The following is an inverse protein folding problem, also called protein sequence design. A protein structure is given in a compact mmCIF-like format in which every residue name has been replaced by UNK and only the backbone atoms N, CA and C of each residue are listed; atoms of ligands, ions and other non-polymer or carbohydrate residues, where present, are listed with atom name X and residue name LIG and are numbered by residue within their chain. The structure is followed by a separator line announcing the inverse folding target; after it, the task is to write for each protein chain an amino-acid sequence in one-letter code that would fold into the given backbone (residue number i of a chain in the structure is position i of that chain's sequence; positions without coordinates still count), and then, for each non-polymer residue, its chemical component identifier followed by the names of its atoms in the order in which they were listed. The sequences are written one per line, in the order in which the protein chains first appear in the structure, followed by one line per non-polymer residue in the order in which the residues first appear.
data_IF_321669475261
#
_entry.id   IF_321669475261
#
_cell.length_a   1.000
_cell.length_b   1.000
_cell.length_c   1.000
_cell.angle_alpha   90.00
_cell.angle_beta   90.00
_cell.angle_gamma   90.00
#
_symmetry.space_group_name_H-M   'P 1'
#
loop_
_entity.id
_entity.type
_entity.pdbx_description
1 polymer ?
#
# COMPACT_ATOMS: atom_id res chain seq x y z
N UNK A 1 -2.61 15.06 12.64
CA UNK A 1 -2.87 13.63 11.67
C UNK A 1 -4.67 13.60 11.62
N UNK A 2 -4.37 13.95 10.58
CA UNK A 2 -6.14 13.13 10.60
C UNK A 2 -6.25 11.70 10.74
N UNK A 3 -7.39 11.08 11.44
CA UNK A 3 -7.00 9.79 12.06
C UNK A 3 -7.54 9.02 11.01
N UNK A 4 -6.94 7.69 10.69
CA UNK A 4 -6.69 6.92 9.76
C UNK A 4 -8.05 6.26 9.97
N UNK A 5 -8.72 5.88 11.01
CA UNK A 5 -9.82 5.33 11.68
C UNK A 5 -10.95 6.13 11.16
N UNK A 6 -11.26 6.11 10.00
CA UNK A 6 -12.91 6.58 9.42
C UNK A 6 -13.09 5.54 9.02
N UNK A 7 -14.59 5.65 8.92
CA UNK A 7 -15.28 4.56 9.22
C UNK A 7 -15.27 3.28 8.14
N UNK A 8 -14.24 3.58 6.55
CA UNK A 8 -14.63 3.13 5.72
C UNK A 8 -12.86 2.37 5.70
N UNK A 9 -12.37 1.31 5.55
CA UNK A 9 -11.17 1.32 4.99
C UNK A 9 -10.57 1.31 4.30
N UNK A 10 -9.56 1.81 3.56
CA UNK A 10 -8.68 1.96 2.44
C UNK A 10 -8.98 0.48 1.42
N UNK A 11 -9.85 0.80 0.11
CA UNK A 11 -9.97 -0.66 -0.59
C UNK A 11 -8.43 -0.78 -1.54
N UNK A 12 -8.24 -1.85 -1.62
CA UNK A 12 -7.23 -2.22 -2.38
C UNK A 12 -7.46 -2.75 -3.78
N UNK A 13 -7.36 -2.46 -4.84
CA UNK A 13 -7.43 -3.10 -6.24
C UNK A 13 -6.16 -3.70 -6.68
N UNK A 14 -6.20 -4.59 -7.64
CA UNK A 14 -5.03 -4.76 -8.42
C UNK A 14 -4.62 -3.59 -9.42
N UNK A 15 -3.17 -3.75 -9.82
CA UNK A 15 -2.66 -2.46 -10.21
C UNK A 15 -3.37 -2.34 -11.75
N UNK A 16 -4.57 -3.17 -12.54
CA UNK A 16 -5.28 -3.09 -13.45
C UNK A 16 -6.27 -2.11 -12.74
N UNK A 17 -6.49 -2.42 -12.04
CA UNK A 17 -7.83 -1.49 -11.33
C UNK A 17 -8.77 -2.43 -11.70
N UNK A 18 -9.12 -3.50 -12.49
CA UNK A 18 -10.20 -4.32 -12.74
C UNK A 18 -10.65 -5.05 -12.24
N UNK A 19 -9.91 -5.26 -10.65
CA UNK A 19 -10.48 -6.64 -9.29
C UNK A 19 -10.26 -5.59 -8.01
N UNK A 20 -11.06 -5.73 -7.22
CA UNK A 20 -10.84 -5.26 -5.81
C UNK A 20 -10.28 -6.34 -5.42
N UNK A 21 -9.34 -6.52 -4.74
CA UNK A 21 -8.58 -7.60 -3.80
C UNK A 21 -8.57 -7.57 -2.81
N UNK A 22 -8.77 -6.34 -1.55
CA UNK A 22 -8.84 -6.42 -0.06
C UNK A 22 -9.08 -5.03 0.26
N UNK A 23 -8.70 -4.87 1.54
CA UNK A 23 -8.46 -3.71 2.15
C UNK A 23 -7.09 -3.52 2.59
N UNK A 24 -6.72 -2.02 3.27
CA UNK A 24 -5.50 -1.73 3.47
C UNK A 24 -5.98 -0.86 5.11
N UNK A 25 -4.80 -1.76 6.38
CA UNK A 25 -5.34 -0.63 7.38
C UNK A 25 -4.01 -0.28 8.41
N UNK A 26 -3.83 0.53 9.19
CA UNK A 26 -2.99 0.67 9.63
C UNK A 26 -2.32 2.05 10.22
N UNK A 27 -1.33 2.50 10.93
CA UNK A 27 -1.41 3.86 11.45
C UNK A 27 -0.37 4.32 10.82
N UNK A 28 -0.31 5.35 11.01
CA UNK A 28 0.72 6.50 10.72
C UNK A 28 1.15 6.98 11.62
N UNK A 29 2.45 7.27 12.59
CA UNK A 29 2.95 8.57 13.37
C UNK A 29 3.29 9.99 12.98
N UNK A 30 3.20 11.11 12.89
CA UNK A 30 3.87 12.19 12.69
C UNK A 30 4.92 12.05 13.14
N UNK A 31 6.24 12.24 12.61
CA UNK A 31 7.72 12.22 12.92
C UNK A 31 8.24 13.58 13.10
N UNK A 32 8.09 14.08 11.78
CA UNK A 32 8.95 15.47 11.56
C UNK A 32 8.01 16.00 10.33
N UNK A 33 7.46 17.48 10.71
CA UNK A 33 6.99 18.16 9.44
C UNK A 33 8.78 18.88 8.84
N UNK A 34 8.59 18.76 7.29
CA UNK A 34 9.42 19.06 6.56
C UNK A 34 8.86 20.66 5.81
N UNK A 35 8.98 21.90 6.11
CA UNK A 35 9.04 22.91 5.61
C UNK A 35 9.12 23.02 3.91
N UNK A 36 10.60 22.20 3.56
CA UNK A 36 11.16 22.73 2.83
C UNK A 36 10.76 21.76 1.55
N UNK A 37 10.10 20.96 2.04
CA UNK A 37 9.72 20.09 0.59
C UNK A 37 7.88 19.89 0.65
N UNK A 38 7.40 21.40 1.35
CA UNK A 38 6.24 21.31 1.62
C UNK A 38 5.68 20.29 1.57
N UNK A 39 5.89 19.38 2.89
CA UNK A 39 5.68 18.07 3.46
C UNK A 39 5.61 17.46 4.54
N UNK A 40 5.39 16.15 4.91
CA UNK A 40 5.54 15.74 6.27
C UNK A 40 6.52 14.24 6.01
N UNK A 41 6.90 13.73 7.46
CA UNK A 41 7.74 12.14 7.64
C UNK A 41 6.59 11.59 8.39
N UNK A 42 6.37 10.51 8.59
CA UNK A 42 5.61 9.71 9.27
C UNK A 42 6.21 8.59 9.37
N UNK A 43 6.25 7.79 10.77
CA UNK A 43 6.03 6.32 10.87
C UNK A 43 4.98 5.43 10.84
N UNK A 44 5.11 4.75 9.68
CA UNK A 44 4.08 3.84 8.86
C UNK A 44 4.05 2.41 9.07
N UNK A 45 2.67 1.81 9.91
CA UNK A 45 2.48 0.36 10.12
C UNK A 45 1.46 0.27 9.84
N UNK A 46 1.46 -0.63 8.36
CA UNK A 46 0.27 -1.06 7.65
C UNK A 46 0.02 -2.45 7.34
N UNK A 47 -1.40 -2.95 7.34
CA UNK A 47 -1.54 -4.08 6.68
C UNK A 47 -2.08 -4.29 5.44
N UNK A 48 -1.93 -5.25 4.77
CA UNK A 48 -2.89 -4.95 3.17
C UNK A 48 -3.38 -6.43 3.63
N UNK A 49 -4.64 -6.17 3.26
CA UNK A 49 -5.66 -7.69 3.42
C UNK A 49 -6.11 -8.02 2.22
N UNK A 50 -5.45 -9.36 1.69
CA UNK A 50 -6.08 -9.74 0.10
C UNK A 50 -7.30 -10.80 0.50
N UNK A 51 -8.15 -10.73 1.19
CA UNK A 51 -9.44 -11.74 1.59
C UNK A 51 -8.50 -13.31 1.72
N UNK A 52 -9.05 -14.38 1.21
CA UNK A 52 -8.48 -15.69 1.44
C UNK A 52 -7.03 -15.81 0.99
N UNK A 53 -6.22 -15.18 0.46
CA UNK A 53 -5.52 -15.01 -0.02
C UNK A 53 -4.26 -15.35 1.31
N UNK A 54 -4.34 -14.30 2.38
CA UNK A 54 -3.63 -13.62 3.53
C UNK A 54 -3.62 -12.02 3.71
N UNK A 55 -2.38 -11.81 4.43
CA UNK A 55 -1.88 -10.01 4.43
C UNK A 55 -0.45 -10.26 3.93
N UNK A 56 0.03 -8.80 3.89
CA UNK A 56 1.20 -8.57 4.20
C UNK A 56 1.47 -7.28 5.05
N UNK A 57 2.26 -7.55 5.95
CA UNK A 57 2.43 -6.23 6.98
C UNK A 57 3.55 -5.89 6.33
N UNK A 58 3.54 -4.45 6.39
CA UNK A 58 4.58 -3.38 6.50
C UNK A 58 5.33 -2.07 7.02
N UNK A 59 6.45 -2.23 7.26
CA UNK A 59 6.69 -0.11 8.28
C UNK A 59 7.93 0.12 7.39
N UNK A 60 8.16 1.54 7.82
CA UNK A 60 8.95 1.99 7.32
C UNK A 60 8.85 3.64 7.55
N UNK A 61 9.20 4.48 6.88
CA UNK A 61 9.11 6.23 6.61
C UNK A 61 8.19 6.44 5.57
N UNK A 62 7.05 6.88 5.96
CA UNK A 62 6.02 7.55 4.70
C UNK A 62 6.50 9.05 4.57
N UNK A 63 7.24 9.36 3.27
CA UNK A 63 7.35 10.92 2.72
C UNK A 63 6.04 11.61 2.03
N UNK A 64 5.44 12.42 2.38
CA UNK A 64 4.34 12.78 1.56
C UNK A 64 4.70 13.36 0.35
N UNK A 65 5.92 13.55 0.13
CA UNK A 65 6.68 14.40 -0.84
C UNK A 65 7.34 13.88 -1.63
N UNK A 66 7.82 12.47 -1.76
CA UNK A 66 8.30 11.80 -2.21
C UNK A 66 8.20 9.96 -2.47
N UNK A 67 8.59 9.41 -3.26
CA UNK A 67 8.19 7.99 -2.95
C UNK A 67 8.85 7.56 -1.83
N UNK A 68 8.52 6.57 -1.12
CA UNK A 68 8.88 6.02 -0.11
C UNK A 68 8.61 4.12 0.03
N UNK A 69 9.78 4.01 0.29
CA UNK A 69 9.88 2.70 0.52
C UNK A 69 9.67 1.84 1.58
N UNK A 70 8.78 1.02 2.38
CA UNK A 70 8.31 0.40 3.41
C UNK A 70 9.05 -0.92 2.89
N UNK A 71 9.54 -1.78 4.71
CA UNK A 71 10.36 -3.17 4.80
C UNK A 71 8.88 -3.91 4.86
N UNK A 72 8.65 -4.82 4.02
CA UNK A 72 8.10 -6.11 4.40
C UNK A 72 8.12 -6.79 5.58
N UNK A 73 7.56 -6.64 6.94
CA UNK A 73 7.67 -7.46 8.07
C UNK A 73 7.07 -8.84 8.33
N UNK A 74 6.16 -9.04 6.96
CA UNK A 74 5.83 -10.63 7.17
C UNK A 74 4.74 -10.53 6.83
N UNK A 75 4.21 -12.10 6.54
CA UNK A 75 2.88 -11.86 5.45
C UNK A 75 1.97 -12.98 6.29
N UNK A 76 0.73 -13.58 6.01
CA UNK A 76 0.23 -14.80 6.09
C UNK A 76 -0.46 -15.40 4.64
N UNK A 77 -0.86 -16.29 5.26
CA UNK A 77 -1.72 -17.64 4.00
C UNK A 77 -0.29 -17.63 3.07
N UNK A 78 -0.75 -16.74 1.51
CA UNK A 78 -0.26 -17.23 0.61
C UNK A 78 1.47 -16.52 0.55
N UNK A 79 1.14 -15.35 1.65
CA UNK A 79 2.66 -14.68 1.70
C UNK A 79 3.56 -14.78 3.26
N UNK A 80 2.87 -16.12 3.77
CA UNK A 80 4.02 -17.02 4.79
C UNK A 80 5.43 -16.64 4.28
N UNK A 81 6.40 -16.08 5.11
CA UNK A 81 7.01 -16.15 5.07
C UNK A 81 8.02 -15.00 3.99
N UNK A 82 7.16 -14.49 3.49
CA UNK A 82 7.24 -13.23 2.20
C UNK A 82 8.35 -11.56 3.38
N UNK A 83 9.33 -11.51 2.78
CA UNK A 83 10.29 -10.42 2.68
C UNK A 83 10.35 -9.59 1.68
N UNK A 84 11.32 -8.61 1.93
CA UNK A 84 11.24 -7.25 0.82
C UNK A 84 11.09 -5.68 1.35
N UNK A 85 10.29 -5.45 -0.04
CA UNK A 85 9.49 -3.73 0.22
C UNK A 85 8.86 -3.59 -0.56
N UNK A 86 8.16 -2.88 0.06
CA UNK A 86 6.57 -1.86 -1.12
C UNK A 86 7.27 -0.48 -1.04
N UNK A 87 6.88 -0.03 -2.40
CA UNK A 87 7.50 1.35 -2.97
C UNK A 87 6.04 2.02 -3.12
N UNK A 88 5.83 2.98 -2.16
CA UNK A 88 4.62 3.78 -2.34
C UNK A 88 4.65 5.02 -3.10
N UNK A 89 3.51 4.96 -4.27
CA UNK A 89 3.83 6.03 -4.97
C UNK A 89 2.76 7.03 -4.77
N UNK A 90 2.79 8.28 -4.33
CA UNK A 90 1.22 9.04 -3.63
C UNK A 90 1.15 9.86 -4.82
N UNK A 91 -0.39 9.82 -5.52
CA UNK A 91 -1.02 9.90 -6.62
C UNK A 91 -1.47 11.39 -6.26
N UNK A 92 -2.31 11.27 -5.53
CA UNK A 92 -3.55 12.49 -4.54
C UNK A 92 -3.34 12.37 -2.90
N UNK A 93 -2.24 13.06 -2.39
CA UNK A 93 -3.25 12.18 -0.71
C UNK A 93 -4.09 13.57 -0.06
N UNK A 94 -4.53 12.19 0.49
CA UNK A 94 -4.50 11.14 1.25
C UNK A 94 -4.95 10.26 0.52
N UNK A 95 -5.59 10.25 -0.39
CA UNK A 95 -6.68 9.23 -1.58
C UNK A 95 -6.38 8.43 -2.18
N UNK A 96 -5.29 8.61 -3.27
CA UNK A 96 -4.93 7.46 -4.16
C UNK A 96 -3.35 7.31 -3.99
N UNK A 97 -3.08 6.09 -3.69
CA UNK A 97 -1.59 6.01 -3.75
C UNK A 97 -1.32 4.56 -4.30
N UNK A 98 -0.45 4.47 -5.23
CA UNK A 98 -0.07 3.08 -5.72
C UNK A 98 1.23 2.41 -5.26
N UNK A 99 0.86 1.50 -4.89
CA UNK A 99 1.81 0.26 -4.01
C UNK A 99 2.28 -0.83 -5.08
N UNK A 100 4.09 -0.90 -5.67
CA UNK A 100 4.58 -1.86 -5.75
C UNK A 100 4.87 -2.68 -5.08
N UNK A 101 4.63 -3.90 -4.77
CA UNK A 101 5.45 -4.84 -3.69
C UNK A 101 6.71 -5.72 -4.58
N UNK A 102 8.15 -5.62 -3.66
CA UNK A 102 8.84 -6.53 -3.92
C UNK A 102 9.41 -7.34 -3.22
N UNK A 103 8.69 -8.68 -3.56
CA UNK A 103 8.63 -9.66 -2.55
C UNK A 103 9.51 -10.91 -2.69
N UNK A 104 10.04 -11.19 -1.85
CA UNK A 104 11.03 -12.35 -1.94
C UNK A 104 10.37 -13.70 -0.72
N UNK A 105 10.86 -14.97 -0.73
CA UNK A 105 10.41 -15.77 -0.03
C UNK A 105 9.28 -16.43 -0.07
N UNK A 106 8.60 -16.26 -0.91
CA UNK A 106 7.27 -16.87 -1.21
C UNK A 106 7.10 -17.61 -2.30
N UNK A 107 6.34 -18.71 -2.72
CA UNK A 107 6.32 -19.30 -4.19
C UNK A 107 5.24 -18.28 -4.77
N UNK A 108 5.49 -18.28 -6.56
CA UNK A 108 4.44 -17.77 -7.47
C UNK A 108 3.13 -17.58 -6.70
N UNK A 109 3.03 -16.00 -7.22
CA UNK A 109 1.36 -15.57 -7.16
C UNK A 109 0.48 -16.39 -7.64
N UNK A 110 -1.17 -15.97 -6.50
CA UNK A 110 -2.17 -15.72 -7.20
C UNK A 110 -2.65 -15.91 -8.66
N UNK A 111 -3.09 -16.29 -9.71
CA UNK A 111 -3.30 -15.22 -10.89
C UNK A 111 -3.84 -14.23 -10.70
N UNK A 112 -4.59 -14.14 -9.89
CA UNK A 112 -5.77 -12.81 -9.38
C UNK A 112 -4.73 -11.06 -9.12
N UNK A 113 -3.55 -11.84 -8.51
CA UNK A 113 -2.51 -11.03 -8.16
C UNK A 113 -1.62 -10.89 -8.87
N UNK A 114 -1.40 -11.10 -10.38
CA UNK A 114 -0.80 -10.99 -11.47
C UNK A 114 -1.82 -10.02 -12.17
N UNK A 115 -0.86 -8.63 -12.86
CA UNK A 115 -1.58 -8.18 -14.19
C UNK A 115 -0.40 -6.97 -14.21
N UNK A 116 -1.34 -6.53 -15.82
CA UNK A 116 -0.80 -5.54 -16.23
C UNK A 116 -0.70 -3.82 -15.41
N UNK A 117 -0.17 -3.04 -14.94
CA UNK A 117 -0.50 -2.40 -13.92
C UNK A 117 -1.25 -0.96 -15.03
N UNK A 118 -1.90 -0.20 -14.80
CA UNK A 118 -2.68 1.08 -15.47
C UNK A 118 -1.27 2.03 -14.81
N UNK A 119 -0.72 3.06 -15.65
CA UNK A 119 0.07 4.51 -15.19
C UNK A 119 -0.92 4.64 -14.44
N UNK A 120 0.00 5.31 -12.86
CA UNK A 120 -0.54 5.91 -11.81
C UNK A 120 -0.87 6.79 -12.42
N UNK A 121 -2.47 7.26 -12.20
CA UNK A 121 -2.42 8.89 -12.30
C UNK A 121 -3.38 9.14 -11.44
N UNK A 122 -3.96 10.88 -11.26
CA UNK A 122 -4.86 11.34 -10.46
C UNK A 122 -6.32 11.36 -10.96
N UNK A 123 -6.94 10.85 -12.62
CA UNK A 123 -7.81 10.74 -13.07
C UNK A 123 -8.41 9.30 -13.45
N UNK A 124 -7.20 8.21 -12.82
CA UNK A 124 -8.01 6.86 -13.61
C UNK A 124 -8.71 6.10 -12.07
N UNK A 125 -9.57 5.86 -12.38
CA UNK A 125 -10.50 5.03 -11.36
C UNK A 125 -10.81 3.86 -11.65
N UNK A 126 -10.81 3.01 -10.36
CA UNK A 126 -10.82 1.49 -10.39
C UNK A 126 -12.34 1.17 -10.72
N UNK A 127 -12.59 -0.05 -11.79
CA UNK A 127 -13.65 -0.69 -12.10
C UNK A 127 -14.65 -0.89 -11.12
N UNK A 128 -15.86 -0.82 -11.10
CA UNK A 128 -17.02 -0.31 -10.37
C UNK A 128 -16.97 -1.95 -9.97
N UNK A 129 -17.24 -2.60 -8.58
CA UNK A 129 -17.12 -4.07 -8.17
C UNK A 129 -19.04 -4.17 -8.37
#
# INVERSE_FOLDING_TARGET
MPPLSRSAHPQVYNGSLDKRLGITAGICVLIQHVPDRNGDRYEAIYSFYFGDYGHISVQGAYLTYEESYLAVTGGSGVFEGAYGQVKLHQIVFPFKIFYTFYLRGIPDLPRDLLCTPVPPSPTVEPTPA
#
